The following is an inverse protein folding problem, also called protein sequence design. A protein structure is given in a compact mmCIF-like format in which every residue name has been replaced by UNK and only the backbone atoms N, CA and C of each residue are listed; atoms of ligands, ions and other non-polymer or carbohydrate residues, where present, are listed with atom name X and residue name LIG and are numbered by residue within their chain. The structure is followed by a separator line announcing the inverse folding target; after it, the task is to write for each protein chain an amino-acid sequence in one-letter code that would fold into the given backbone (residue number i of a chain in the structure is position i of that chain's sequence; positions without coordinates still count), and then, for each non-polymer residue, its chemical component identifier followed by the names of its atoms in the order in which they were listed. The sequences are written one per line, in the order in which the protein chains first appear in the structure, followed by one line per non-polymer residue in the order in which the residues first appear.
data_IF_822057089913
#
_entry.id   IF_822057089913
#
_cell.length_a   1.000
_cell.length_b   1.000
_cell.length_c   1.000
_cell.angle_alpha   90.00
_cell.angle_beta   90.00
_cell.angle_gamma   90.00
#
_symmetry.space_group_name_H-M   'P 1'
#
loop_
_entity.id
_entity.type
_entity.pdbx_description
1 polymer ?
#
# COMPACT_ATOMS: atom_id res chain seq x y z
N UNK A 1 -9.87 19.61 3.74
CA UNK A 1 -7.68 19.61 3.65
C UNK A 1 -7.90 17.78 2.75
N UNK A 2 -6.93 17.92 1.89
CA UNK A 2 -6.73 16.99 1.10
C UNK A 2 -5.17 16.24 1.60
N UNK A 3 -4.54 15.39 1.55
CA UNK A 3 -3.68 14.37 1.22
C UNK A 3 -3.23 13.85 -0.11
N UNK A 4 -2.28 14.03 -0.77
CA UNK A 4 -1.63 13.72 -2.16
C UNK A 4 -1.47 11.85 -1.62
N UNK A 5 -2.22 11.20 -2.39
CA UNK A 5 -1.95 9.88 -2.95
C UNK A 5 -1.35 9.26 -4.25
N UNK A 6 -1.20 8.40 -4.41
CA UNK A 6 -0.68 7.77 -5.78
C UNK A 6 -1.01 6.63 -6.14
N UNK A 7 -2.43 6.65 -6.74
CA UNK A 7 -2.72 5.39 -7.70
C UNK A 7 -2.19 4.56 -8.14
N UNK A 8 -2.30 3.08 -7.80
CA UNK A 8 -1.25 2.59 -8.51
C UNK A 8 -1.78 2.10 -9.66
N UNK A 9 -2.95 2.09 -10.15
CA UNK A 9 -3.22 1.12 -11.67
C UNK A 9 -2.62 2.37 -12.40
N UNK A 10 -1.96 4.10 -12.33
CA UNK A 10 -1.44 4.43 -13.54
C UNK A 10 -0.21 5.03 -12.81
N UNK A 11 0.27 5.23 -11.26
CA UNK A 11 1.01 6.03 -10.99
C UNK A 11 0.95 7.43 -10.66
N UNK A 12 -0.38 7.80 -11.16
CA UNK A 12 -1.03 9.67 -11.09
C UNK A 12 -0.89 9.74 -9.59
N UNK A 13 -0.66 10.85 -9.15
CA UNK A 13 -0.82 11.68 -7.77
C UNK A 13 -2.30 12.17 -7.90
N UNK A 14 -3.09 11.75 -6.64
CA UNK A 14 -4.49 11.87 -6.59
C UNK A 14 -4.54 12.63 -5.32
N UNK A 15 -5.53 13.77 -5.21
CA UNK A 15 -6.28 14.67 -4.04
C UNK A 15 -7.00 14.17 -3.42
N UNK A 16 -7.05 13.45 -2.30
CA UNK A 16 -8.02 12.88 -1.60
C UNK A 16 -8.57 13.97 0.28
N UNK A 17 -9.91 13.82 0.46
CA UNK A 17 -10.22 14.66 1.46
C UNK A 17 -10.04 13.96 2.44
N UNK A 18 -9.60 14.27 3.62
CA UNK A 18 -9.18 13.71 4.87
C UNK A 18 -10.20 13.18 5.31
N UNK A 19 -11.71 13.76 5.07
CA UNK A 19 -12.40 13.11 5.98
C UNK A 19 -13.58 12.08 4.62
N UNK A 20 -13.30 12.41 3.90
CA UNK A 20 -13.74 11.37 2.91
C UNK A 20 -13.56 9.76 2.94
N UNK A 21 -11.80 9.65 3.49
CA UNK A 21 -11.59 8.29 3.75
C UNK A 21 -12.62 7.67 4.86
N UNK A 22 -13.25 6.41 4.50
CA UNK A 22 -14.03 5.75 5.12
C UNK A 22 -12.76 4.12 5.97
N UNK A 23 -12.88 3.06 5.00
CA UNK A 23 -12.42 1.67 5.03
C UNK A 23 -11.07 1.90 5.05
N UNK A 24 -9.85 1.50 5.63
CA UNK A 24 -8.62 1.39 5.17
C UNK A 24 -8.32 -0.40 4.90
N UNK A 25 -7.75 -1.00 4.34
CA UNK A 25 -6.81 -2.43 4.28
C UNK A 25 -5.89 -2.22 3.47
N UNK A 26 -4.69 -2.95 4.02
CA UNK A 26 -3.67 -3.38 3.48
C UNK A 26 -3.34 -4.38 2.75
N UNK A 27 -2.91 -4.48 1.35
CA UNK A 27 -3.09 -5.89 0.36
C UNK A 27 -1.79 -6.11 0.13
N UNK A 28 -1.31 -7.47 -0.04
CA UNK A 28 0.36 -7.62 -0.58
C UNK A 28 -0.26 -8.67 -1.64
N UNK A 29 0.66 -8.36 -2.47
CA UNK A 29 0.91 -9.35 -3.37
C UNK A 29 2.31 -9.76 -3.19
N UNK A 30 2.41 -11.47 -3.82
CA UNK A 30 3.78 -11.87 -3.72
C UNK A 30 4.66 -12.05 -4.92
N UNK A 31 6.03 -10.69 -5.37
CA UNK A 31 5.95 -11.47 -6.74
C UNK A 31 6.86 -12.45 -6.87
N UNK A 32 8.16 -12.62 -5.49
CA UNK A 32 8.64 -13.84 -6.27
C UNK A 32 9.17 -14.24 -4.94
N UNK A 33 9.75 -15.32 -4.75
CA UNK A 33 9.81 -16.02 -4.01
C UNK A 33 11.35 -17.00 -4.42
N UNK A 34 12.62 -16.62 -3.12
CA UNK A 34 13.51 -17.49 -3.58
C UNK A 34 14.09 -18.35 -2.31
N UNK A 35 14.84 -19.39 -2.57
CA UNK A 35 15.36 -20.58 -1.51
C UNK A 35 16.17 -21.00 -1.82
N UNK A 36 17.35 -21.89 -0.84
CA UNK A 36 18.06 -21.99 -1.05
C UNK A 36 18.55 -22.59 0.08
N UNK A 37 20.58 -23.32 -0.08
CA UNK A 37 20.61 -23.83 1.02
C UNK A 37 22.20 -23.06 0.73
N UNK A 38 22.30 -22.98 2.15
CA UNK A 38 23.98 -22.62 2.15
C UNK A 38 24.66 -23.47 4.00
N UNK A 39 25.98 -23.37 4.04
CA UNK A 39 26.66 -23.58 4.99
C UNK A 39 25.96 -23.44 6.50
N UNK A 40 25.43 -22.68 6.26
CA UNK A 40 24.04 -22.04 7.32
C UNK A 40 23.06 -22.49 7.71
N UNK A 41 22.47 -22.94 6.72
CA UNK A 41 21.17 -24.13 6.59
C UNK A 41 20.39 -23.35 5.42
N UNK A 42 19.35 -23.33 5.33
CA UNK A 42 18.10 -22.72 4.35
C UNK A 42 17.74 -21.30 4.79
N UNK A 43 18.14 -20.37 3.28
CA UNK A 43 17.59 -19.03 3.02
C UNK A 43 16.48 -18.75 2.46
N UNK A 44 15.66 -18.02 2.62
CA UNK A 44 14.44 -17.46 1.88
C UNK A 44 14.41 -16.17 1.42
N UNK A 45 14.51 -15.61 0.66
CA UNK A 45 14.22 -13.94 0.21
C UNK A 45 13.05 -13.90 -1.08
N UNK A 46 12.40 -13.22 -0.37
CA UNK A 46 10.92 -12.87 -1.23
C UNK A 46 10.67 -11.66 -1.76
N UNK A 47 9.78 -10.85 -2.11
CA UNK A 47 9.48 -9.32 -2.40
C UNK A 47 8.26 -9.53 -2.33
N UNK A 48 7.53 -8.91 -1.56
CA UNK A 48 6.02 -8.31 -1.68
C UNK A 48 5.85 -7.23 -1.64
N UNK A 49 4.58 -6.97 -2.92
CA UNK A 49 4.08 -5.97 -3.28
C UNK A 49 2.89 -5.93 -2.66
N UNK A 50 3.42 -4.39 -1.81
CA UNK A 50 2.51 -4.20 -0.65
C UNK A 50 1.39 -2.64 -1.04
N UNK A 51 0.66 -2.83 -1.37
CA UNK A 51 -0.28 -1.29 -1.39
C UNK A 51 -1.44 -1.37 -0.51
N UNK A 52 -2.39 -0.06 -0.79
CA UNK A 52 -3.52 -0.07 0.24
C UNK A 52 -4.83 0.11 -0.45
N UNK A 53 -6.32 -0.35 0.05
CA UNK A 53 -7.20 -0.58 -0.59
C UNK A 53 -7.72 0.99 0.25
N UNK A 54 -8.68 1.57 -0.40
CA UNK A 54 -9.34 2.84 0.44
C UNK A 54 -10.37 2.72 -0.09
N UNK A 55 -12.02 2.88 0.79
CA UNK A 55 -13.19 3.77 0.67
C UNK A 55 -13.12 4.85 0.43
N UNK A 56 -13.39 5.58 -0.79
CA UNK A 56 -13.42 7.05 -0.26
C UNK A 56 -15.23 7.25 -0.96
N UNK A 57 -16.16 7.49 -0.15
CA UNK A 57 -17.39 7.70 -0.37
C UNK A 57 -18.29 6.56 -1.37
N UNK A 58 -17.88 5.89 -0.51
CA UNK A 58 -18.49 4.46 -1.65
C UNK A 58 -17.59 3.61 -2.50
N UNK A 59 -16.53 4.35 -2.99
CA UNK A 59 -15.45 4.67 -4.15
C UNK A 59 -14.48 3.17 -4.22
N UNK A 60 -14.22 2.44 -4.36
CA UNK A 60 -12.34 1.65 -3.97
C UNK A 60 -11.71 2.62 -4.85
N UNK A 61 -10.26 2.70 -3.74
CA UNK A 61 -9.15 3.59 -4.87
C UNK A 61 -7.96 2.69 -4.27
N UNK A 62 -7.11 1.72 -5.35
CA UNK A 62 -6.04 1.23 -4.66
C UNK A 62 -5.05 2.11 -4.72
N UNK A 63 -3.76 2.32 -4.01
CA UNK A 63 -2.99 3.33 -3.62
C UNK A 63 -1.69 2.64 -3.27
N UNK A 64 -0.58 3.43 -3.81
CA UNK A 64 0.58 2.99 -3.58
C UNK A 64 1.40 3.10 -2.08
N UNK A 65 0.68 4.35 -1.33
CA UNK A 65 0.85 4.45 0.35
C UNK A 65 0.62 3.33 1.02
N UNK A 66 1.49 2.83 2.11
CA UNK A 66 0.66 2.21 3.42
C UNK A 66 -0.02 2.85 4.32
N UNK A 67 -0.93 2.20 4.81
CA UNK A 67 -1.76 2.86 5.70
C UNK A 67 -1.29 3.47 6.62
N UNK A 68 0.32 3.30 7.50
CA UNK A 68 0.96 4.09 8.08
C UNK A 68 1.77 5.16 7.47
N UNK A 69 2.02 5.06 6.22
CA UNK A 69 1.99 6.00 5.07
C UNK A 69 1.08 7.25 5.38
N UNK A 70 -0.11 6.69 4.76
CA UNK A 70 -1.87 7.46 5.18
C UNK A 70 -2.12 8.02 6.14
N UNK A 71 -1.66 7.68 7.56
CA UNK A 71 -2.16 7.82 8.88
C UNK A 71 -1.04 8.96 9.54
N UNK A 72 -0.17 9.26 8.87
CA UNK A 72 0.95 10.10 8.87
C UNK A 72 1.01 10.92 8.18
N UNK A 73 -0.01 11.07 6.69
CA UNK A 73 -0.40 11.95 6.25
C UNK A 73 -1.62 12.74 7.35
N UNK A 74 -2.70 12.04 7.49
CA UNK A 74 -3.87 12.44 8.04
C UNK A 74 -3.34 13.27 9.27
N UNK A 75 -2.48 13.21 9.94
CA UNK A 75 -2.17 13.24 11.11
C UNK A 75 -1.22 14.97 11.07
N UNK A 76 -0.86 15.28 9.84
CA UNK A 76 -0.40 16.60 9.57
C UNK A 76 -1.36 17.57 9.44
#
# INVERSE_FOLDING_TARGET
MFIELTRRSNGKKIKVSKHAIGLMEELGNIEWIKEGFSKRGKWIESKIDRFTEINVFGTTVYVEETIQEIEKLMEE
#
